data_IF_302908518980
#
_entry.id   IF_302908518980
#
_cell.length_a   1.000
_cell.length_b   1.000
_cell.length_c   1.000
_cell.angle_alpha   90.00
_cell.angle_beta   90.00
_cell.angle_gamma   90.00
#
_symmetry.space_group_name_H-M   'P 1'
#
loop_
_entity.id
_entity.type
_entity.pdbx_description
1 polymer ?
#
# COMPACT_ATOMS: atom_id res chain seq x y z
N UNK A 1 -5.69 -20.26 16.82
CA UNK A 1 -7.17 -19.67 17.45
C UNK A 1 -7.46 -18.21 17.79
N UNK A 2 -7.43 -17.51 16.87
CA UNK A 2 -6.81 -16.28 16.60
C UNK A 2 -7.95 -15.38 15.87
N UNK A 3 -9.19 -16.48 15.08
CA UNK A 3 -10.16 -15.43 14.19
C UNK A 3 -11.47 -15.58 14.73
N UNK A 4 -11.60 -15.00 15.98
CA UNK A 4 -13.02 -15.20 16.67
C UNK A 4 -12.28 -13.57 17.39
N UNK A 5 -12.98 -12.40 16.35
CA UNK A 5 -13.57 -11.36 17.05
C UNK A 5 -14.13 -11.56 18.64
N UNK A 6 -13.25 -11.21 19.59
CA UNK A 6 -13.81 -11.19 20.84
C UNK A 6 -14.94 -10.08 21.05
N UNK A 7 -16.20 -10.62 21.20
CA UNK A 7 -17.25 -9.69 21.73
C UNK A 7 -16.91 -8.58 22.80
N UNK A 8 -15.96 -7.09 22.55
CA UNK A 8 -15.56 -5.98 23.02
C UNK A 8 -14.66 -5.31 22.28
N UNK A 9 -14.54 -4.25 22.60
CA UNK A 9 -13.57 -3.06 22.29
C UNK A 9 -12.17 -3.34 22.76
N UNK A 10 -11.12 -3.07 22.28
CA UNK A 10 -10.06 -2.78 22.46
C UNK A 10 -9.54 -0.75 22.27
N UNK A 11 -10.23 -0.69 21.76
CA UNK A 11 -10.08 0.69 21.22
C UNK A 11 -11.32 1.87 21.66
N UNK A 12 -11.40 2.60 22.23
CA UNK A 12 -12.24 3.69 21.67
C UNK A 12 -12.00 5.36 22.39
N UNK A 13 -12.48 6.47 22.21
CA UNK A 13 -12.10 7.76 21.82
C UNK A 13 -11.00 7.88 22.82
N UNK A 14 -10.66 7.95 23.94
CA UNK A 14 -10.09 8.00 25.06
C UNK A 14 -8.93 7.83 24.44
N UNK A 15 -8.48 6.11 24.52
CA UNK A 15 -7.13 6.23 23.71
C UNK A 15 -6.64 6.18 22.07
N UNK A 16 -8.23 6.46 21.55
CA UNK A 16 -7.59 6.80 19.94
C UNK A 16 -6.95 8.87 20.17
N UNK A 17 -7.88 9.29 20.92
CA UNK A 17 -6.65 10.54 21.43
C UNK A 17 -5.38 10.27 22.21
N UNK A 18 -5.08 9.50 22.96
CA UNK A 18 -3.75 9.52 23.30
C UNK A 18 -2.68 8.60 21.91
N UNK A 19 -3.49 7.78 21.21
CA UNK A 19 -2.67 7.28 20.13
C UNK A 19 -2.02 9.20 19.21
N UNK A 20 -2.93 9.83 19.01
CA UNK A 20 -2.68 10.55 18.29
C UNK A 20 -1.81 11.46 19.03
N UNK A 21 -1.96 12.07 20.05
CA UNK A 21 -1.24 13.06 20.94
C UNK A 21 0.29 12.31 21.03
N UNK A 22 0.90 11.07 21.10
CA UNK A 22 1.94 10.39 20.44
C UNK A 22 2.38 10.28 19.53
N UNK A 23 1.80 10.44 18.22
CA UNK A 23 2.40 10.25 16.73
C UNK A 23 1.67 11.65 16.47
N UNK A 24 3.11 11.17 15.80
CA UNK A 24 2.98 13.08 14.62
C UNK A 24 1.89 12.51 13.47
N UNK A 25 2.36 11.61 12.45
CA UNK A 25 1.47 11.37 11.57
C UNK A 25 0.56 9.82 11.80
N UNK A 26 0.69 9.26 12.92
CA UNK A 26 -0.08 8.23 12.85
C UNK A 26 -1.13 7.60 12.67
N UNK A 27 -1.27 6.44 12.80
CA UNK A 27 -3.12 5.68 12.88
C UNK A 27 -2.70 4.41 14.01
N UNK A 28 -3.96 3.67 13.87
CA UNK A 28 -3.94 2.18 14.43
C UNK A 28 -4.93 1.46 13.64
N UNK A 29 -4.07 0.32 13.72
CA UNK A 29 -4.60 -0.85 13.06
C UNK A 29 -4.91 -1.94 14.43
N UNK A 30 -6.41 -2.53 14.24
CA UNK A 30 -7.21 -2.80 15.35
C UNK A 30 -7.73 -4.21 14.80
N UNK A 31 -7.44 -5.28 15.05
CA UNK A 31 -7.74 -6.65 14.56
C UNK A 31 -8.59 -6.75 15.46
N UNK A 32 -9.74 -6.15 15.82
CA UNK A 32 -10.66 -6.39 16.69
C UNK A 32 -12.23 -5.57 16.53
N UNK A 33 -12.76 -5.17 17.83
CA UNK A 33 -13.84 -3.91 17.92
C UNK A 33 -13.09 -2.99 18.40
N UNK A 34 -14.09 -1.80 17.81
CA UNK A 34 -13.70 -0.16 18.50
C UNK A 34 -15.39 0.29 18.98
N UNK A 35 -14.91 1.47 20.14
CA UNK A 35 -16.52 1.96 20.39
C UNK A 35 -16.27 3.25 20.09
N UNK A 36 -17.22 4.40 20.46
CA UNK A 36 -16.95 5.75 20.60
C UNK A 36 -16.68 6.50 19.07
N UNK A 37 -17.44 5.93 17.85
CA UNK A 37 -17.38 6.02 16.50
C UNK A 37 -17.19 7.41 16.10
N UNK A 38 -18.37 8.52 16.59
CA UNK A 38 -18.77 9.56 16.54
C UNK A 38 -17.90 10.16 17.59
N UNK A 39 -17.10 10.18 18.52
CA UNK A 39 -15.90 10.73 19.02
C UNK A 39 -14.89 10.53 18.07
N UNK A 40 -14.22 9.33 17.46
CA UNK A 40 -13.39 8.71 17.13
C UNK A 40 -12.93 9.71 15.86
N UNK A 41 -14.48 10.00 14.79
CA UNK A 41 -14.39 10.46 13.68
C UNK A 41 -13.85 12.21 13.64
N UNK A 42 -14.37 12.50 14.64
CA UNK A 42 -13.72 13.95 15.71
C UNK A 42 -11.90 14.00 15.61
N UNK A 43 -11.64 13.07 15.74
CA UNK A 43 -9.90 12.74 15.95
C UNK A 43 -9.12 13.09 14.42
N UNK A 44 -8.66 13.83 14.02
CA UNK A 44 -7.29 13.87 12.84
C UNK A 44 -6.86 12.36 13.62
N UNK A 45 -6.86 11.29 12.81
CA UNK A 45 -6.00 9.85 13.07
C UNK A 45 -6.76 8.77 12.06
N UNK A 46 -6.14 8.05 11.39
CA UNK A 46 -6.87 6.74 10.87
C UNK A 46 -6.84 5.59 11.94
N UNK A 47 -7.97 5.70 11.68
CA UNK A 47 -8.16 3.89 12.69
C UNK A 47 -8.66 3.05 11.99
N UNK A 48 -8.56 1.40 11.46
CA UNK A 48 -8.81 0.40 10.42
C UNK A 48 -9.02 -0.39 11.78
N UNK A 49 -10.36 -0.65 11.49
CA UNK A 49 -10.71 -1.81 12.29
C UNK A 49 -11.81 -2.75 11.91
N UNK A 50 -11.90 -4.22 12.60
CA UNK A 50 -12.56 -5.04 11.76
C UNK A 50 -14.17 -5.02 12.39
N UNK A 51 -14.60 -4.78 13.52
CA UNK A 51 -16.18 -4.30 13.54
C UNK A 51 -16.19 -3.28 14.89
N UNK A 52 -17.56 -3.09 14.78
CA UNK A 52 -17.83 -1.78 16.44
C UNK A 52 -18.58 -2.86 17.24
N UNK A 53 -18.63 -2.25 19.15
CA UNK A 53 -18.80 -3.18 20.00
C UNK A 53 -18.82 -2.01 21.01
N UNK A 54 -20.16 -2.02 21.76
CA UNK A 54 -19.94 -0.96 22.79
C UNK A 54 -19.15 -1.28 24.03
N UNK A 55 -19.01 -2.85 24.16
CA UNK A 55 -18.64 -3.32 25.50
C UNK A 55 -17.58 -3.36 25.21
N UNK A 56 -16.72 -2.98 26.75
CA UNK A 56 -15.23 -2.55 27.12
C UNK A 56 -14.83 -4.40 27.46
N UNK A 57 -13.75 -4.38 26.40
CA UNK A 57 -12.94 -5.91 26.91
C UNK A 57 -12.13 -6.00 28.41
N UNK A 58 -13.11 -7.13 29.30
CA UNK A 58 -12.29 -7.13 30.65
C UNK A 58 -11.88 -8.35 30.52
N UNK A 59 -11.71 -9.71 30.04
CA UNK A 59 -11.36 -10.50 30.00
C UNK A 59 -9.95 -11.17 29.06
N UNK A 60 -9.16 -9.88 29.09
CA UNK A 60 -7.98 -10.21 28.06
C UNK A 60 -7.17 -9.02 29.14
N UNK A 61 -5.80 -9.48 28.72
CA UNK A 61 -4.92 -9.15 29.78
C UNK A 61 -3.33 -9.05 28.05
N UNK A 62 -3.09 -7.69 28.22
CA UNK A 62 -2.08 -7.42 27.47
C UNK A 62 -0.33 -8.34 27.40
N UNK A 63 -0.45 -9.31 26.91
CA UNK A 63 0.59 -10.05 27.10
C UNK A 63 2.03 -10.26 26.34
N UNK A 64 1.89 -9.08 25.20
CA UNK A 64 3.73 -8.45 24.73
C UNK A 64 3.41 -7.26 24.11
N UNK A 65 4.57 -6.27 24.07
CA UNK A 65 4.13 -5.15 23.98
C UNK A 65 5.71 -4.51 22.86
N UNK A 66 5.44 -4.38 21.97
CA UNK A 66 6.50 -4.16 21.12
C UNK A 66 7.35 -5.10 20.21
N UNK A 67 5.82 -6.21 20.29
CA UNK A 67 6.78 -7.59 19.31
C UNK A 67 5.90 -7.92 18.50
N UNK A 68 5.87 -9.28 17.63
CA UNK A 68 5.28 -9.20 16.03
C UNK A 68 3.81 -9.69 16.82
N UNK A 69 3.19 -8.46 15.87
CA UNK A 69 1.52 -8.81 15.96
C UNK A 69 0.89 -9.34 14.70
N UNK A 70 -0.04 -10.43 14.87
CA UNK A 70 -0.56 -10.60 13.72
C UNK A 70 -2.16 -10.00 13.64
N UNK A 71 -2.28 -9.62 12.20
CA UNK A 71 -3.13 -8.87 11.50
C UNK A 71 -3.99 -9.35 10.04
N UNK A 72 -5.50 -10.50 10.63
CA UNK A 72 -5.34 -11.26 9.84
C UNK A 72 -4.14 -12.47 9.66
N UNK A 73 -3.96 -12.55 8.23
CA UNK A 73 -3.32 -13.53 7.65
C UNK A 73 -1.68 -12.92 7.83
N UNK A 74 -1.24 -11.42 7.90
CA UNK A 74 -0.35 -10.83 7.79
C UNK A 74 -0.15 -10.86 8.79
N UNK A 75 1.82 -10.75 9.45
CA UNK A 75 2.60 -10.49 10.46
C UNK A 75 2.99 -9.06 10.12
N UNK A 76 3.05 -8.40 11.32
CA UNK A 76 3.20 -6.69 11.42
C UNK A 76 4.51 -6.91 12.43
N UNK A 77 6.05 -6.83 11.93
CA UNK A 77 7.01 -6.45 12.61
C UNK A 77 7.34 -5.37 13.33
N UNK A 78 7.65 -4.99 14.79
CA UNK A 78 8.23 -3.29 14.92
C UNK A 78 9.03 -3.37 14.16
N UNK A 79 9.03 -1.48 13.39
CA UNK A 79 9.23 -1.23 12.49
C UNK A 79 9.01 -0.84 11.13
N UNK A 80 7.53 -1.93 10.55
CA UNK A 80 7.43 -1.88 9.70
C UNK A 80 6.34 -0.50 9.49
N UNK A 81 6.90 -0.24 8.01
CA UNK A 81 5.59 0.85 7.90
C UNK A 81 4.47 -0.16 7.42
N UNK A 82 3.62 0.80 7.83
CA UNK A 82 2.13 0.79 7.73
C UNK A 82 1.30 1.64 6.60
N UNK A 83 1.01 1.31 5.67
CA UNK A 83 -0.08 1.77 4.67
C UNK A 83 -0.97 1.10 4.55
N UNK A 84 -2.00 2.25 4.67
CA UNK A 84 -3.51 1.76 4.75
C UNK A 84 -4.14 2.64 4.24
N UNK A 85 -5.53 2.18 3.30
CA UNK A 85 -5.85 2.73 2.92
C UNK A 85 -7.55 1.94 2.46
N UNK A 86 -8.62 2.63 1.62
CA UNK A 86 -10.02 1.69 1.87
C UNK A 86 -9.96 0.65 1.40
N UNK A 87 -8.72 0.28 0.52
CA UNK A 87 -8.67 -0.95 -0.22
C UNK A 87 -8.15 -2.19 0.77
N UNK A 88 -7.50 -1.64 1.79
CA UNK A 88 -6.53 -2.72 2.88
C UNK A 88 -5.51 -2.40 3.39
N UNK A 89 -4.90 -2.86 4.50
CA UNK A 89 -3.61 -2.49 4.96
C UNK A 89 -2.30 -3.11 4.77
N UNK A 90 -1.58 -2.54 3.77
CA UNK A 90 -0.28 -3.44 4.25
C UNK A 90 1.19 -3.15 4.91
N UNK A 91 1.80 -4.01 5.42
CA UNK A 91 2.95 -3.99 6.50
C UNK A 91 4.27 -3.85 5.39
N UNK A 92 5.10 -3.43 5.07
CA UNK A 92 6.20 -2.89 4.65
C UNK A 92 7.26 -3.25 5.47
N UNK A 93 8.60 -4.48 5.47
CA UNK A 93 9.43 -4.55 6.30
C UNK A 93 10.49 -3.14 5.86
N UNK A 94 10.83 -2.58 6.97
CA UNK A 94 11.67 -1.27 6.80
C UNK A 94 12.58 -1.76 5.57
N UNK A 95 13.45 -2.44 5.46
CA UNK A 95 14.54 -2.68 4.74
C UNK A 95 13.82 -3.25 3.28
N UNK A 96 12.56 -3.12 3.04
CA UNK A 96 12.06 -3.15 1.88
C UNK A 96 11.64 -2.13 1.00
N UNK A 97 11.36 -1.00 2.22
CA UNK A 97 10.82 0.38 1.58
C UNK A 97 11.40 0.94 0.48
N UNK A 98 12.41 1.32 0.04
CA UNK A 98 13.05 2.04 -1.04
C UNK A 98 12.75 1.56 -1.64
N UNK A 99 12.45 0.00 -2.17
CA UNK A 99 12.34 -0.80 -3.30
C UNK A 99 10.94 -0.80 -3.77
N UNK A 100 10.16 -0.68 -2.74
CA UNK A 100 8.59 -1.09 -2.79
C UNK A 100 8.26 0.57 -3.78
N UNK A 101 8.53 1.79 -2.72
CA UNK A 101 8.61 3.33 -3.31
C UNK A 101 8.61 2.91 -4.60
N UNK A 102 9.91 2.45 -5.15
CA UNK A 102 10.62 2.90 -6.41
C UNK A 102 9.85 2.04 -7.82
N UNK A 103 8.81 0.70 -7.09
CA UNK A 103 8.07 0.46 -8.44
C UNK A 103 6.95 0.47 -7.56
N UNK A 104 6.46 1.20 -6.87
CA UNK A 104 5.09 2.06 -6.30
C UNK A 104 5.16 3.34 -7.57
N UNK A 105 6.20 4.13 -7.45
CA UNK A 105 6.52 4.96 -8.52
C UNK A 105 6.13 4.96 -9.94
N UNK A 106 7.28 3.49 -10.33
CA UNK A 106 6.86 3.41 -11.78
C UNK A 106 5.59 2.52 -12.14
N UNK A 107 4.77 1.91 -10.87
CA UNK A 107 3.37 1.80 -11.52
C UNK A 107 2.35 2.57 -11.78
N UNK A 108 2.41 3.49 -10.86
CA UNK A 108 1.55 4.97 -10.61
C UNK A 108 1.81 5.45 -12.14
N UNK A 109 3.30 6.04 -12.91
CA UNK A 109 3.48 6.25 -14.33
C UNK A 109 3.33 5.58 -15.27
N UNK A 110 3.29 4.35 -15.01
CA UNK A 110 2.36 3.29 -15.99
C UNK A 110 0.97 3.35 -16.00
N UNK A 111 0.25 3.64 -14.82
CA UNK A 111 -1.17 3.80 -14.96
C UNK A 111 -1.50 4.72 -15.62
N UNK A 112 -0.68 6.27 -15.09
CA UNK A 112 -1.10 8.07 -15.62
C UNK A 112 -1.43 7.77 -17.54
N UNK A 113 0.06 6.94 -17.47
CA UNK A 113 0.14 6.60 -19.72
C UNK A 113 -0.76 5.62 -20.16
N UNK A 114 -1.09 5.00 -19.00
CA UNK A 114 -2.35 3.51 -20.04
C UNK A 114 -3.69 3.79 -19.56
N UNK A 115 -4.09 4.37 -18.86
CA UNK A 115 -5.53 5.48 -18.88
C UNK A 115 -5.29 6.04 -20.07
N UNK A 116 -4.78 7.18 -19.94
CA UNK A 116 -4.54 8.24 -21.17
C UNK A 116 -4.64 7.33 -22.72
N UNK A 117 -3.71 6.06 -22.77
CA UNK A 117 -3.76 5.67 -24.13
C UNK A 117 -5.19 5.21 -24.51
N UNK A 118 -5.51 4.32 -23.62
CA UNK A 118 -7.06 3.58 -23.41
C UNK A 118 -8.25 4.17 -23.80
N UNK A 119 -8.28 5.25 -23.33
CA UNK A 119 -9.34 6.43 -23.13
C UNK A 119 -9.39 6.79 -24.83
N UNK A 120 -7.81 7.04 -25.42
CA UNK A 120 -7.52 7.83 -26.61
C UNK A 120 -7.85 6.61 -28.00
N UNK A 121 -7.74 4.84 -27.29
CA UNK A 121 -7.92 4.31 -27.75
C UNK A 121 -6.52 4.09 -28.74
N UNK A 122 -5.55 4.12 -28.25
CA UNK A 122 -4.47 3.67 -28.80
C UNK A 122 -3.79 2.79 -28.47
N UNK A 123 -3.92 2.23 -27.29
CA UNK A 123 -3.43 0.45 -27.14
C UNK A 123 -4.71 -0.13 -26.02
N UNK A 124 -4.72 -1.02 -26.73
CA UNK A 124 -6.10 -2.07 -25.78
C UNK A 124 -5.71 -2.32 -24.28
N UNK A 125 -6.51 -2.90 -23.80
CA UNK A 125 -6.45 -3.42 -21.97
C UNK A 125 -5.35 -4.45 -22.18
N UNK A 126 -5.46 -5.41 -23.11
CA UNK A 126 -4.53 -6.57 -22.86
C UNK A 126 -2.79 -6.02 -23.27
N UNK A 127 -2.41 -5.05 -23.61
CA UNK A 127 -1.44 -4.41 -24.03
C UNK A 127 -0.81 -3.74 -22.52
N UNK A 128 -1.79 -2.88 -22.13
CA UNK A 128 -1.57 -2.26 -21.16
C UNK A 128 -1.13 -3.31 -19.72
N UNK A 129 -1.75 -4.19 -20.05
CA UNK A 129 -2.06 -5.04 -18.64
C UNK A 129 -0.77 -6.40 -19.06
N UNK A 130 -0.24 -6.05 -20.37
CA UNK A 130 1.13 -6.77 -20.27
C UNK A 130 2.34 -6.79 -19.27
N UNK A 131 3.05 -7.38 -18.57
CA UNK A 131 4.25 -7.33 -17.72
C UNK A 131 5.33 -7.01 -18.49
N UNK A 132 5.62 -7.08 -19.76
CA UNK A 132 6.65 -6.16 -20.49
C UNK A 132 6.04 -5.76 -21.73
N UNK A 133 6.27 -4.10 -21.66
CA UNK A 133 5.85 -3.52 -22.80
C UNK A 133 6.94 -3.49 -23.85
N UNK A 134 6.19 -3.07 -25.21
CA UNK A 134 6.99 -3.47 -26.52
C UNK A 134 8.27 -1.69 -25.85
N UNK A 135 9.68 -2.07 -26.91
CA UNK A 135 10.23 -0.61 -26.85
C UNK A 135 9.21 0.22 -27.46
N UNK A 136 8.68 -0.03 -28.34
CA UNK A 136 7.61 1.66 -28.98
C UNK A 136 7.02 2.21 -27.94
N UNK A 137 6.02 1.45 -26.91
CA UNK A 137 5.39 1.90 -25.86
C UNK A 137 6.27 2.54 -25.34
N UNK A 138 7.43 1.90 -24.54
CA UNK A 138 8.24 2.46 -23.63
C UNK A 138 8.46 3.85 -23.80
N UNK A 139 9.15 4.06 -25.42
CA UNK A 139 9.79 5.47 -25.56
C UNK A 139 8.49 6.57 -25.85
N UNK A 140 7.08 5.77 -26.15
CA UNK A 140 6.14 7.47 -26.68
C UNK A 140 5.71 7.53 -24.90
N UNK A 141 5.67 6.73 -23.43
CA UNK A 141 5.87 6.51 -22.71
C UNK A 141 6.92 7.63 -21.98
N UNK A 142 8.19 7.92 -22.33
CA UNK A 142 9.05 8.56 -21.74
C UNK A 142 8.88 9.65 -22.47
N UNK A 143 8.37 9.84 -23.84
CA UNK A 143 7.77 11.13 -24.26
C UNK A 143 7.21 11.77 -23.74
N UNK A 144 5.85 11.02 -23.11
CA UNK A 144 4.80 11.44 -22.42
C UNK A 144 5.08 12.14 -21.18
N UNK A 145 5.57 11.19 -20.48
CA UNK A 145 6.79 11.48 -19.07
C UNK A 145 6.84 13.16 -19.11
N UNK A 146 7.54 13.69 -20.17
CA UNK A 146 8.51 15.00 -20.21
C UNK A 146 7.15 16.06 -20.74
N UNK A 147 6.09 15.75 -21.30
CA UNK A 147 5.44 16.46 -22.20
C UNK A 147 4.12 16.60 -21.12
N UNK A 148 3.65 15.24 -19.89
CA UNK A 148 2.63 15.68 -18.91
C UNK A 148 2.97 16.28 -17.73
N UNK A 149 2.64 17.49 -17.20
CA UNK A 149 2.53 18.18 -16.31
C UNK A 149 2.17 16.90 -14.48
N UNK A 150 1.44 15.72 -14.81
CA UNK A 150 1.15 14.87 -13.76
C UNK A 150 2.56 13.88 -13.50
N UNK A 151 3.12 13.95 -14.42
CA UNK A 151 4.64 13.03 -14.38
C UNK A 151 5.98 13.96 -14.01
N UNK A 152 5.56 14.91 -13.95
CA UNK A 152 6.80 16.13 -13.50
C UNK A 152 7.67 15.13 -12.71
N UNK A 153 7.64 14.68 -11.63
CA UNK A 153 8.12 14.41 -10.59
C UNK A 153 9.14 13.12 -10.68
N UNK A 154 8.72 12.31 -11.65
CA UNK A 154 8.87 11.22 -12.16
C UNK A 154 10.05 10.94 -13.50
N UNK A 155 9.93 12.22 -13.74
CA UNK A 155 11.35 12.69 -14.98
C UNK A 155 12.27 12.01 -15.38
N UNK A 156 13.06 11.72 -13.92
CA UNK A 156 14.33 10.95 -13.61
C UNK A 156 13.95 9.36 -13.32
N UNK A 157 13.25 8.74 -13.09
CA UNK A 157 12.67 7.26 -13.14
C UNK A 157 13.81 7.09 -14.13
N UNK A 158 14.14 5.66 -13.70
CA UNK A 158 15.45 4.73 -14.52
C UNK A 158 13.94 3.62 -15.12
N UNK A 159 14.21 3.72 -16.15
CA UNK A 159 13.24 2.87 -17.03
C UNK A 159 14.70 1.22 -17.71
N UNK A 160 15.59 1.73 -17.52
CA UNK A 160 16.61 0.56 -17.98
C UNK A 160 16.15 -1.27 -18.04
N UNK A 161 15.96 -1.52 -16.83
CA UNK A 161 15.18 -2.63 -16.76
C UNK A 161 14.27 -3.02 -17.62
N UNK A 162 12.98 -2.57 -17.79
CA UNK A 162 12.02 -2.65 -18.64
C UNK A 162 11.98 -2.41 -20.03
N UNK A 163 13.20 -1.71 -20.49
CA UNK A 163 13.70 -1.48 -22.17
C UNK A 163 14.74 -2.80 -22.31
N UNK A 164 15.58 -2.82 -21.24
CA UNK A 164 16.54 -4.37 -21.62
C UNK A 164 15.23 -5.57 -21.46
N UNK A 165 14.63 -5.57 -20.89
CA UNK A 165 13.42 -7.03 -21.19
C UNK A 165 12.74 -6.83 -21.95
N UNK A 166 12.21 -5.57 -22.58
CA UNK A 166 11.30 -5.05 -23.96
C UNK A 166 12.09 -5.78 -25.36
N UNK A 167 14.15 -5.59 -24.87
CA UNK A 167 14.57 -5.71 -26.22
C UNK A 167 14.93 -7.41 -26.40
N UNK A 168 14.39 -8.43 -25.35
CA UNK A 168 14.52 -9.86 -25.20
C UNK A 168 15.93 -9.86 -24.20
N UNK A 169 16.27 -9.03 -23.65
CA UNK A 169 17.24 -9.88 -21.85
C UNK A 169 16.65 -10.33 -20.90
N UNK A 170 17.07 -11.53 -21.42
CA UNK A 170 16.16 -12.58 -20.35
C UNK A 170 16.85 -12.83 -18.90
N UNK A 171 18.31 -11.72 -18.43
CA UNK A 171 17.74 -11.76 -17.34
C UNK A 171 17.24 -10.32 -16.65
N UNK A 172 17.05 -9.30 -17.58
CA UNK A 172 16.02 -8.28 -17.44
C UNK A 172 14.45 -8.71 -17.09
N UNK A 173 14.73 -9.88 -18.84
CA UNK A 173 12.78 -10.42 -17.79
C UNK A 173 12.62 -10.86 -16.50
N UNK A 174 13.33 -11.89 -16.47
CA UNK A 174 13.25 -12.77 -15.29
C UNK A 174 13.30 -11.87 -13.67
N UNK A 175 14.45 -10.65 -13.60
CA UNK A 175 14.04 -9.68 -12.84
C UNK A 175 12.58 -8.92 -12.62
N UNK A 176 12.05 -8.45 -13.84
CA UNK A 176 10.77 -7.81 -13.86
C UNK A 176 9.41 -8.73 -13.38
N UNK A 177 9.79 -10.33 -13.80
CA UNK A 177 9.01 -11.13 -13.14
C UNK A 177 8.62 -10.91 -11.78
N UNK A 178 9.57 -10.90 -11.50
CA UNK A 178 9.77 -10.99 -9.31
C UNK A 178 9.13 -10.07 -8.99
N UNK A 179 8.44 -9.06 -9.57
CA UNK A 179 7.55 -7.97 -9.37
C UNK A 179 6.21 -8.09 -9.51
N UNK A 180 6.27 -8.90 -11.09
CA UNK A 180 4.69 -9.77 -10.96
C UNK A 180 4.15 -11.12 -10.30
N UNK A 181 4.92 -11.67 -9.82
CA UNK A 181 4.56 -13.21 -9.37
C UNK A 181 4.21 -13.14 -8.20
N UNK A 182 3.15 -12.27 -7.86
CA UNK A 182 2.16 -12.22 -6.07
C UNK A 182 0.74 -12.22 -7.19
#
# INVERSE_FOLDING_TARGET
>A
MFDKIHNGTFVGGNLTTAIRAKTVDGGAVIWGGVRDIEQMQKIDTQVCFRGVDPTPIRACVMTEYNGPCRIGKAVCLPGDVVMATQSGVLFIPSHLVAEVINQAEKAHVKDIFGFEMLQRGIYSTAEIDATVWSTEMLERMQTFIKEDPRCEKYVDVDWSLELDAAQGEEKAFTELMKYHLV
#
